data_IF_214126166046
#
_entry.id   IF_214126166046
#
_cell.length_a   1.000
_cell.length_b   1.000
_cell.length_c   1.000
_cell.angle_alpha   90.00
_cell.angle_beta   90.00
_cell.angle_gamma   90.00
#
_symmetry.space_group_name_H-M   'P 1'
#
loop_
_entity.id
_entity.type
_entity.pdbx_description
1 polymer ?
#
# COMPACT_ATOMS: atom_id res chain seq x y z
N UNK A 1 43.84 -67.72 27.78
CA UNK A 1 43.51 -69.09 28.53
C UNK A 1 42.11 -68.21 29.75
N UNK A 2 41.60 -69.51 29.39
CA UNK A 2 40.27 -70.08 29.67
C UNK A 2 38.66 -68.87 30.14
N UNK A 3 38.18 -69.46 30.11
CA UNK A 3 36.72 -70.29 29.87
C UNK A 3 36.21 -70.57 30.54
N UNK A 4 34.86 -70.67 29.88
CA UNK A 4 33.71 -71.12 29.90
C UNK A 4 33.12 -70.92 31.65
N UNK A 5 32.00 -70.78 31.34
CA UNK A 5 30.49 -71.92 30.64
C UNK A 5 29.29 -71.46 31.36
N UNK A 6 28.33 -71.74 30.17
CA UNK A 6 27.10 -72.65 30.56
C UNK A 6 26.31 -72.51 31.17
N UNK A 7 25.01 -72.32 30.89
CA UNK A 7 23.69 -73.07 30.50
C UNK A 7 22.99 -72.79 31.57
N UNK A 8 21.37 -72.94 31.46
CA UNK A 8 20.13 -73.25 31.05
C UNK A 8 19.38 -73.34 31.75
N UNK A 9 17.85 -73.29 31.09
CA UNK A 9 16.79 -73.65 31.44
C UNK A 9 15.66 -72.77 31.78
N UNK A 10 14.95 -72.55 30.96
CA UNK A 10 13.50 -73.02 30.84
C UNK A 10 12.26 -72.98 32.07
N UNK A 11 11.10 -72.91 31.08
CA UNK A 11 9.65 -72.58 32.07
C UNK A 11 9.25 -71.78 32.61
N UNK A 12 8.32 -70.70 31.97
CA UNK A 12 6.81 -71.27 32.17
C UNK A 12 6.39 -70.05 31.85
N UNK A 13 5.28 -70.28 30.92
CA UNK A 13 4.35 -69.93 30.33
C UNK A 13 3.04 -68.82 31.26
N UNK A 14 2.53 -67.91 31.19
CA UNK A 14 1.41 -67.70 31.53
C UNK A 14 0.57 -66.25 30.63
N UNK A 15 0.30 -66.55 29.68
CA UNK A 15 -0.63 -65.30 28.65
C UNK A 15 -1.33 -64.64 29.58
N UNK A 16 -1.32 -62.74 29.76
CA UNK A 16 -1.68 -61.72 29.97
C UNK A 16 -1.94 -61.18 28.90
N UNK A 17 -3.14 -61.37 27.84
CA UNK A 17 -3.35 -60.22 27.00
C UNK A 17 -4.05 -58.63 27.74
N UNK A 18 -2.78 -57.99 27.48
CA UNK A 18 -3.06 -56.96 27.84
C UNK A 18 -3.39 -55.55 26.60
N UNK A 19 -4.84 -55.57 26.25
CA UNK A 19 -4.71 -54.50 25.35
C UNK A 19 -4.61 -52.85 25.89
N UNK A 20 -3.38 -52.92 25.02
CA UNK A 20 -2.98 -51.50 24.85
C UNK A 20 -3.63 -50.98 23.93
N UNK A 21 -4.94 -50.00 24.13
CA UNK A 21 -5.66 -49.41 23.52
C UNK A 21 -4.68 -47.95 23.23
N UNK A 22 -3.78 -48.04 22.33
CA UNK A 22 -3.31 -46.56 21.77
C UNK A 22 -4.45 -45.73 21.22
N UNK A 23 -4.59 -44.76 22.19
CA UNK A 23 -5.50 -43.77 21.76
C UNK A 23 -4.76 -42.75 21.14
N UNK A 24 -4.57 -43.14 19.65
CA UNK A 24 -3.81 -42.49 18.42
C UNK A 24 -4.71 -40.69 18.59
N UNK A 25 -4.55 -40.16 19.63
CA UNK A 25 -4.82 -39.15 19.42
C UNK A 25 -4.25 -37.94 18.16
N UNK A 26 -4.83 -38.00 17.41
CA UNK A 26 -4.54 -37.51 15.77
C UNK A 26 -4.23 -36.24 16.26
N UNK A 27 -3.06 -35.67 16.25
CA UNK A 27 -2.39 -33.92 16.12
C UNK A 27 -3.18 -33.68 14.67
N UNK A 28 -4.13 -33.17 14.70
CA UNK A 28 -4.59 -32.88 13.44
C UNK A 28 -3.87 -31.51 13.44
N UNK A 29 -3.10 -31.46 11.74
CA UNK A 29 -2.01 -30.16 11.20
C UNK A 29 -2.97 -29.57 11.31
N UNK A 30 -2.50 -28.66 12.34
CA UNK A 30 -3.66 -26.93 12.60
C UNK A 30 -4.24 -26.97 11.06
N UNK A 31 -4.96 -26.35 10.55
CA UNK A 31 -5.97 -25.75 9.72
C UNK A 31 -4.88 -24.61 9.26
N UNK A 32 -4.29 -24.51 7.90
CA UNK A 32 -3.87 -23.34 7.99
C UNK A 32 -5.21 -22.61 7.67
N UNK A 33 -4.75 -21.31 8.89
CA UNK A 33 -5.87 -20.03 8.58
C UNK A 33 -5.98 -19.72 7.05
N UNK A 34 -7.49 -20.31 7.10
CA UNK A 34 -7.97 -19.62 5.83
C UNK A 34 -7.40 -17.91 5.57
N UNK A 35 -6.55 -17.94 4.95
CA UNK A 35 -5.98 -16.77 4.47
C UNK A 35 -6.83 -16.20 3.42
N UNK A 36 -7.78 -14.82 4.26
CA UNK A 36 -8.49 -14.48 3.92
C UNK A 36 -8.61 -13.59 1.89
N UNK A 37 -8.40 -13.81 1.65
CA UNK A 37 -8.56 -13.65 0.14
C UNK A 37 -8.43 -11.82 -0.23
N UNK A 38 -7.34 -11.58 -0.45
CA UNK A 38 -7.50 -10.04 -0.62
C UNK A 38 -8.31 -9.70 -1.87
N UNK A 39 -8.60 -10.17 -2.43
CA UNK A 39 -9.81 -10.19 -3.87
C UNK A 39 -11.06 -9.02 -3.72
N UNK A 40 -11.92 -9.97 -2.54
CA UNK A 40 -12.86 -8.82 -2.28
C UNK A 40 -12.47 -7.62 -1.69
N UNK A 41 -11.30 -7.29 -0.64
CA UNK A 41 -11.06 -6.43 -0.25
C UNK A 41 -10.56 -5.29 -1.55
N UNK A 42 -10.02 -5.85 -2.49
CA UNK A 42 -9.67 -4.81 -3.58
C UNK A 42 -11.00 -4.60 -4.28
N UNK A 43 -11.88 -5.42 -4.52
CA UNK A 43 -13.10 -5.28 -5.40
C UNK A 43 -13.88 -4.06 -4.66
N UNK A 44 -13.84 -3.94 -3.24
CA UNK A 44 -14.67 -3.58 -2.52
C UNK A 44 -14.05 -1.92 -2.38
N UNK A 45 -12.79 -2.04 -2.68
CA UNK A 45 -12.31 -0.27 -2.25
C UNK A 45 -11.72 0.15 -3.78
N UNK A 46 -11.99 -0.50 -4.88
CA UNK A 46 -12.19 0.23 -6.47
C UNK A 46 -13.33 0.12 -6.74
N UNK A 47 -14.41 -0.16 -6.09
CA UNK A 47 -15.96 -0.11 -6.96
C UNK A 47 -15.95 1.39 -5.13
N UNK A 48 -15.21 1.47 -4.14
CA UNK A 48 -16.19 2.61 -3.45
C UNK A 48 -15.37 4.04 -3.95
N UNK A 49 -14.10 3.77 -4.52
CA UNK A 49 -13.25 4.59 -5.10
C UNK A 49 -14.18 5.11 -6.91
N UNK A 50 -14.48 4.08 -7.27
CA UNK A 50 -14.72 4.19 -8.19
C UNK A 50 -16.55 5.10 -8.32
N UNK A 51 -16.80 5.16 -7.19
CA UNK A 51 -18.20 5.91 -6.79
C UNK A 51 -17.72 7.37 -6.52
N UNK A 52 -16.66 7.77 -6.27
CA UNK A 52 -16.05 8.54 -5.40
C UNK A 52 -16.14 9.64 -6.52
N UNK A 53 -17.53 10.76 -6.32
CA UNK A 53 -16.93 11.78 -7.56
C UNK A 53 -16.06 12.77 -7.60
N UNK A 54 -15.70 13.46 -6.45
CA UNK A 54 -14.68 13.91 -5.70
C UNK A 54 -14.62 13.92 -3.96
N UNK A 55 -13.64 14.26 -3.66
CA UNK A 55 -13.19 14.63 -2.13
C UNK A 55 -11.92 15.43 -1.72
N UNK A 56 -12.34 16.09 -0.89
CA UNK A 56 -11.19 16.42 0.01
C UNK A 56 -10.90 15.74 1.29
N UNK A 57 -9.41 15.32 1.95
CA UNK A 57 -8.61 15.10 3.04
C UNK A 57 -7.46 15.39 3.19
N UNK A 58 -7.07 15.97 4.48
CA UNK A 58 -5.91 16.11 5.08
C UNK A 58 -5.02 14.55 5.11
N UNK A 59 -3.67 15.35 4.59
CA UNK A 59 -2.57 14.02 4.53
C UNK A 59 -1.39 14.63 5.74
N UNK A 60 -0.75 13.93 5.92
CA UNK A 60 0.64 13.61 6.50
C UNK A 60 1.21 12.39 6.11
N UNK A 61 2.76 13.56 5.51
CA UNK A 61 3.69 12.39 4.99
C UNK A 61 4.94 12.37 5.53
N UNK A 62 5.79 10.94 5.38
CA UNK A 62 6.63 10.86 6.34
C UNK A 62 7.52 10.25 5.42
N UNK A 63 8.46 10.68 5.38
CA UNK A 63 9.78 10.02 4.77
C UNK A 63 11.03 9.35 4.99
N UNK A 64 11.23 8.30 5.34
CA UNK A 64 12.40 7.91 6.08
C UNK A 64 13.63 7.96 4.58
N UNK A 65 14.53 8.67 4.69
CA UNK A 65 15.74 8.48 3.84
C UNK A 65 16.98 8.26 4.18
N UNK A 66 17.19 6.73 3.74
CA UNK A 66 17.99 5.65 4.19
C UNK A 66 19.61 6.53 4.30
N UNK A 67 19.46 6.71 2.71
CA UNK A 67 21.12 7.70 3.03
C UNK A 67 21.80 8.49 3.52
N UNK A 68 20.91 9.10 4.16
CA UNK A 68 20.92 10.28 4.82
C UNK A 68 20.61 10.36 6.40
N UNK A 69 20.24 9.22 6.99
CA UNK A 69 19.56 8.36 8.18
C UNK A 69 18.65 9.97 9.04
N UNK A 70 17.97 9.94 8.03
CA UNK A 70 16.81 11.13 8.18
C UNK A 70 15.50 11.49 7.70
N UNK A 71 14.52 11.38 8.86
CA UNK A 71 13.09 11.92 8.83
C UNK A 71 12.87 13.36 8.25
N UNK A 72 12.06 13.22 7.06
CA UNK A 72 11.53 14.12 6.58
C UNK A 72 9.59 13.94 6.88
N UNK A 73 9.19 15.53 6.98
CA UNK A 73 7.99 15.65 7.23
C UNK A 73 7.11 16.44 6.50
N UNK A 74 5.95 15.82 5.99
CA UNK A 74 4.73 16.79 5.15
C UNK A 74 3.78 16.84 5.38
N UNK A 75 2.95 17.95 4.99
CA UNK A 75 1.73 17.88 5.61
C UNK A 75 0.63 18.92 4.58
N UNK A 76 -0.24 18.96 4.36
CA UNK A 76 -1.17 19.16 3.89
C UNK A 76 -2.43 18.94 3.46
N UNK A 77 -3.05 19.18 2.29
CA UNK A 77 -4.88 19.01 2.14
C UNK A 77 -4.18 18.94 0.68
N UNK A 78 -5.48 17.50 0.21
CA UNK A 78 -5.59 17.18 -1.02
C UNK A 78 -7.28 17.29 -1.06
N UNK A 79 -7.37 17.45 -2.54
CA UNK A 79 -8.24 17.57 -3.39
C UNK A 79 -8.79 17.19 -4.37
N UNK A 80 -9.40 16.05 -5.06
CA UNK A 80 -9.70 15.31 -5.67
C UNK A 80 -10.87 15.58 -6.53
N UNK A 81 -10.86 15.68 -7.73
CA UNK A 81 -12.03 15.11 -8.61
C UNK A 81 -12.14 14.33 -9.51
N UNK A 82 -12.95 13.46 -9.96
CA UNK A 82 -12.67 12.56 -11.62
C UNK A 82 -13.60 13.91 -12.61
N UNK A 83 -12.74 13.23 -13.32
CA UNK A 83 -11.45 12.10 -14.27
C UNK A 83 -10.06 13.27 -14.16
N UNK A 84 -9.09 12.63 -13.30
CA UNK A 84 -7.79 12.58 -13.37
C UNK A 84 -7.57 13.90 -12.81
N UNK A 85 -8.31 14.74 -11.92
CA UNK A 85 -7.65 16.06 -11.49
C UNK A 85 -7.42 15.60 -9.86
N UNK A 86 -6.13 16.02 -9.20
CA UNK A 86 -6.09 16.14 -7.99
C UNK A 86 -5.35 17.74 -7.49
N UNK A 87 -5.16 18.08 -6.26
CA UNK A 87 -4.29 18.95 -6.29
C UNK A 87 -4.38 18.47 -4.90
N UNK A 88 -2.68 18.56 -4.06
CA UNK A 88 -1.73 18.35 -3.07
C UNK A 88 -1.49 19.68 -2.63
N UNK A 89 -1.90 20.02 -1.73
CA UNK A 89 -1.29 21.72 -1.26
C UNK A 89 -0.64 21.34 0.17
N UNK A 90 0.77 21.89 -0.01
CA UNK A 90 1.50 21.53 1.50
C UNK A 90 1.49 22.53 2.26
N UNK A 91 0.99 22.60 3.28
CA UNK A 91 1.15 23.41 4.25
C UNK A 91 2.81 23.40 5.41
N UNK A 92 3.11 22.20 4.89
CA UNK A 92 4.66 21.62 5.40
C UNK A 92 5.64 21.23 3.93
N UNK A 93 6.30 21.40 3.33
CA UNK A 93 6.78 22.63 2.93
C UNK A 93 6.48 23.50 2.42
N UNK A 94 6.07 25.31 3.21
CA UNK A 94 5.05 25.73 2.74
C UNK A 94 4.94 26.07 1.10
N UNK A 95 3.65 26.34 0.60
CA UNK A 95 3.65 26.77 -0.71
C UNK A 95 4.22 26.06 -1.60
N UNK A 96 4.44 24.62 -1.41
CA UNK A 96 4.95 23.65 -2.43
C UNK A 96 3.23 23.01 -2.99
N UNK A 97 3.04 22.38 -4.24
CA UNK A 97 1.91 22.10 -4.74
C UNK A 97 2.48 20.85 -5.86
N UNK A 98 1.51 19.81 -5.43
CA UNK A 98 1.14 18.79 -6.56
C UNK A 98 -0.28 18.92 -7.49
N UNK A 99 -0.44 19.16 -8.91
CA UNK A 99 -1.78 19.78 -9.40
C UNK A 99 -1.68 18.78 -10.66
N UNK A 100 -2.71 17.76 -10.86
CA UNK A 100 -3.01 17.16 -11.95
C UNK A 100 -4.56 17.69 -12.34
N UNK A 101 -4.78 18.33 -13.79
CA UNK A 101 -5.45 19.47 -14.45
C UNK A 101 -6.51 18.72 -15.30
N UNK A 102 -5.96 17.03 -15.14
CA UNK A 102 -6.65 15.88 -16.95
C UNK A 102 -6.15 15.82 -17.59
N UNK A 103 -4.52 16.64 -17.63
CA UNK A 103 -3.81 16.45 -18.88
C UNK A 103 -2.57 16.77 -18.61
N UNK A 104 -2.23 17.23 -17.65
CA UNK A 104 -1.26 17.65 -17.22
C UNK A 104 -0.78 17.35 -15.97
N UNK A 105 0.37 16.86 -15.26
CA UNK A 105 0.92 16.74 -13.65
C UNK A 105 1.85 18.07 -14.13
N UNK A 106 1.71 19.05 -12.38
CA UNK A 106 2.49 20.10 -12.56
C UNK A 106 3.13 19.65 -10.54
N UNK A 107 4.56 20.08 -10.55
CA UNK A 107 4.76 20.02 -9.54
C UNK A 107 5.65 21.04 -9.44
N UNK A 108 5.29 21.95 -8.38
CA UNK A 108 5.75 23.10 -7.53
C UNK A 108 6.54 23.07 -6.81
N UNK A 109 8.41 23.50 -7.21
CA UNK A 109 9.08 23.65 -5.98
C UNK A 109 9.50 25.12 -5.77
N UNK A 110 9.04 25.42 -4.39
CA UNK A 110 9.28 26.84 -4.12
C UNK A 110 10.96 27.39 -3.60
N UNK A 111 11.39 26.36 -3.32
CA UNK A 111 12.87 27.01 -3.05
C UNK A 111 13.68 27.09 -4.39
N UNK A 112 13.58 26.20 -4.99
CA UNK A 112 13.77 26.20 -6.70
C UNK A 112 13.44 27.63 -7.44
N UNK A 113 11.80 27.96 -7.26
CA UNK A 113 10.60 28.74 -7.93
C UNK A 113 10.70 28.19 -9.20
N UNK A 114 10.63 27.15 -9.33
CA UNK A 114 10.14 26.25 -10.57
C UNK A 114 9.07 25.08 -10.19
N UNK A 115 8.37 25.34 -11.91
CA UNK A 115 6.97 24.43 -12.04
C UNK A 115 7.82 23.06 -12.76
N UNK A 116 8.19 21.79 -12.33
CA UNK A 116 7.73 20.70 -13.35
C UNK A 116 6.66 20.17 -14.02
N UNK A 117 6.76 20.62 -15.39
CA UNK A 117 5.49 19.77 -16.11
C UNK A 117 5.34 18.67 -17.02
N UNK A 118 4.88 17.54 -16.70
CA UNK A 118 4.73 16.30 -17.20
C UNK A 118 3.43 16.34 -18.06
N UNK A 119 3.22 15.46 -19.34
CA UNK A 119 1.91 14.89 -19.44
C UNK A 119 1.26 13.99 -18.50
N UNK A 120 0.40 14.03 -17.90
CA UNK A 120 -0.42 12.93 -17.30
C UNK A 120 0.03 11.69 -17.47
N UNK A 121 -0.05 11.16 -18.92
CA UNK A 121 -0.02 9.79 -19.20
C UNK A 121 1.62 9.21 -18.85
N UNK A 122 2.52 9.93 -18.88
CA UNK A 122 3.33 9.88 -18.41
C UNK A 122 4.21 9.29 -17.06
N UNK A 123 3.45 10.10 -16.02
CA UNK A 123 3.24 9.88 -14.72
C UNK A 123 3.16 8.32 -14.28
N UNK A 124 2.16 8.28 -14.88
CA UNK A 124 1.31 6.52 -14.74
C UNK A 124 2.71 5.60 -15.23
N UNK A 125 3.30 5.98 -15.80
CA UNK A 125 4.84 5.41 -16.53
C UNK A 125 5.70 4.92 -15.23
N UNK A 126 5.52 6.27 -14.75
CA UNK A 126 7.24 6.38 -13.30
C UNK A 126 6.73 6.05 -11.83
N UNK A 127 5.48 6.50 -11.67
CA UNK A 127 4.65 6.54 -10.37
C UNK A 127 3.16 5.71 -10.49
N UNK A 128 3.27 4.48 -10.18
CA UNK A 128 2.11 3.81 -9.86
C UNK A 128 1.42 3.96 -8.88
N UNK A 129 1.77 4.51 -7.46
CA UNK A 129 0.98 4.93 -6.79
C UNK A 129 -0.02 6.19 -6.79
N UNK A 130 1.21 7.23 -7.43
CA UNK A 130 0.15 8.13 -8.19
C UNK A 130 -1.28 8.02 -8.75
N UNK A 131 -0.82 6.81 -10.29
CA UNK A 131 -2.06 6.79 -10.94
C UNK A 131 -3.50 6.14 -10.36
N UNK A 132 -2.78 5.23 -9.12
CA UNK A 132 -4.01 4.82 -7.93
C UNK A 132 -4.88 6.17 -6.99
N UNK A 133 -3.89 6.83 -7.15
CA UNK A 133 -4.27 7.69 -5.54
C UNK A 133 -5.13 9.15 -6.98
N UNK A 134 -4.58 9.38 -8.43
CA UNK A 134 -5.42 10.14 -9.52
C UNK A 134 -6.73 9.35 -9.65
N UNK A 135 -7.52 7.77 -9.66
CA UNK A 135 -8.48 7.19 -10.02
C UNK A 135 -8.72 6.78 -11.52
N UNK A 136 -7.63 6.90 -11.72
CA UNK A 136 -7.17 6.69 -13.28
C UNK A 136 -6.36 5.04 -13.38
N UNK A 137 -6.17 4.76 -12.25
CA UNK A 137 -5.56 3.30 -12.05
C UNK A 137 -6.92 2.02 -11.81
N UNK A 138 -7.01 0.47 -12.02
CA UNK A 138 -7.72 -0.19 -11.75
C UNK A 138 -7.00 -1.18 -10.84
N UNK A 139 -7.25 -1.39 -9.92
CA UNK A 139 -5.87 -1.94 -8.85
C UNK A 139 -6.18 -3.34 -9.38
N UNK A 140 -6.81 -4.25 -9.82
CA UNK A 140 -6.94 -5.77 -10.37
C UNK A 140 -6.15 -5.76 -11.35
N UNK A 141 -5.81 -4.75 -12.48
CA UNK A 141 -5.49 -4.91 -13.40
C UNK A 141 -3.62 -4.39 -13.29
N UNK A 142 -3.35 -3.72 -12.44
CA UNK A 142 -2.54 -3.06 -12.06
C UNK A 142 -1.66 -3.48 -11.46
N UNK A 143 -1.81 -4.21 -10.23
CA UNK A 143 -1.39 -4.99 -9.17
C UNK A 143 -2.06 -6.22 -8.45
N UNK A 144 -1.10 -7.20 -8.27
CA UNK A 144 -1.60 -8.16 -7.28
C UNK A 144 -1.43 -7.75 -5.76
N UNK A 145 -2.59 -7.73 -4.79
CA UNK A 145 -3.05 -7.88 -4.09
C UNK A 145 -2.63 -8.99 -2.74
N UNK A 146 -1.77 -8.83 -1.67
CA UNK A 146 -2.23 -10.00 -0.69
C UNK A 146 -2.23 -9.28 0.48
N UNK A 147 -3.41 -10.28 1.34
CA UNK A 147 -3.68 -9.77 2.54
C UNK A 147 -2.80 -9.76 3.39
N UNK A 148 -1.27 -8.86 4.38
CA UNK A 148 -0.79 -8.98 5.24
C UNK A 148 -1.49 -8.84 6.72
N UNK A 149 -2.58 -8.29 6.97
CA UNK A 149 -2.98 -8.30 8.46
C UNK A 149 -4.80 -8.04 8.04
N UNK A 150 -5.06 -8.52 9.03
CA UNK A 150 -6.66 -7.66 9.16
C UNK A 150 -6.91 -6.98 10.62
N UNK A 151 -6.39 -5.76 10.91
CA UNK A 151 -6.44 -5.54 12.52
C UNK A 151 -7.86 -5.34 12.51
N UNK A 152 -8.29 -4.69 14.05
CA UNK A 152 -9.79 -4.35 14.29
C UNK A 152 -10.52 -3.41 13.24
N UNK A 153 -10.08 -2.48 12.78
CA UNK A 153 -10.37 -1.32 12.18
C UNK A 153 -9.44 -1.27 10.55
N UNK A 154 -9.14 -2.01 10.26
CA UNK A 154 -8.45 -1.75 9.05
C UNK A 154 -7.93 -3.61 8.67
N UNK A 155 -7.99 -3.16 6.92
CA UNK A 155 -7.01 -4.75 6.41
C UNK A 155 -6.14 -3.84 5.58
N UNK A 156 -4.65 -4.18 5.96
CA UNK A 156 -3.49 -4.00 5.70
C UNK A 156 -2.89 -5.15 4.29
N UNK A 157 -3.00 -4.33 3.08
CA UNK A 157 -3.00 -4.98 1.12
C UNK A 157 -1.31 -4.71 1.26
N UNK A 158 -0.60 -5.66 0.45
CA UNK A 158 0.37 -5.12 0.11
C UNK A 158 -0.10 -5.69 -1.55
N UNK A 159 0.75 -4.28 -2.22
CA UNK A 159 0.09 -4.30 -4.03
C UNK A 159 1.80 -4.69 -4.45
N UNK A 160 1.88 -5.39 -5.34
CA UNK A 160 2.79 -5.85 -6.41
C UNK A 160 2.66 -5.57 -7.81
N UNK A 161 3.16 -4.61 -8.42
CA UNK A 161 2.99 -4.52 -9.50
C UNK A 161 3.10 -5.36 -10.50
N UNK A 162 2.03 -5.39 -11.55
CA UNK A 162 1.92 -6.57 -12.85
C UNK A 162 2.83 -6.47 -13.54
N UNK A 163 3.64 -4.80 -13.70
CA UNK A 163 4.68 -4.84 -15.04
C UNK A 163 5.71 -4.62 -14.13
N UNK A 164 6.54 -3.43 -15.21
CA UNK A 164 8.04 -3.29 -14.29
C UNK A 164 7.48 -2.36 -13.80
N UNK A 165 7.96 -2.45 -12.39
CA UNK A 165 7.54 -1.37 -10.99
C UNK A 165 8.83 -0.50 -11.17
N UNK A 166 7.93 0.49 -11.16
CA UNK A 166 8.88 1.74 -12.05
C UNK A 166 9.66 2.47 -10.33
N UNK A 167 10.69 1.68 -10.19
CA UNK A 167 11.39 1.94 -9.00
C UNK A 167 10.95 1.46 -7.48
N UNK A 168 9.80 0.76 -7.40
CA UNK A 168 9.17 0.30 -6.00
C UNK A 168 9.53 -1.20 -5.68
N UNK A 169 9.95 -1.25 -4.00
CA UNK A 169 10.06 -2.60 -4.36
C UNK A 169 9.20 -3.23 -2.81
N UNK A 170 8.46 -2.50 -2.64
CA UNK A 170 7.40 -2.57 -1.46
C UNK A 170 5.81 -1.39 -1.63
N UNK A 171 4.80 -2.06 -1.60
CA UNK A 171 4.09 -0.76 -1.53
C UNK A 171 2.58 -1.46 -0.81
N UNK A 172 2.80 -1.04 0.65
CA UNK A 172 1.20 -1.06 1.39
C UNK A 172 0.68 -0.46 1.24
N UNK A 173 -0.79 -0.38 1.72
CA UNK A 173 -1.91 0.45 1.92
C UNK A 173 -3.03 -0.39 3.24
N UNK A 174 -3.01 1.07 3.95
CA UNK A 174 -4.46 0.58 4.61
C UNK A 174 -5.63 0.82 4.09
N UNK A 175 -6.61 0.15 4.39
CA UNK A 175 -8.28 -0.23 3.87
C UNK A 175 -8.96 -0.07 5.00
N UNK A 176 -9.60 0.68 4.74
CA UNK A 176 -10.76 1.09 6.39
C UNK A 176 -12.10 -0.73 6.27
N UNK A 177 -11.97 -1.28 7.06
CA UNK A 177 -12.81 -1.99 7.33
C UNK A 177 -14.77 -1.45 7.13
N UNK A 178 -14.81 -0.27 7.39
CA UNK A 178 -16.19 -0.34 7.93
C UNK A 178 -16.75 0.83 6.28
N UNK A 179 -15.48 1.27 5.71
CA UNK A 179 -15.83 2.06 4.19
C UNK A 179 -14.97 2.04 3.33
N UNK A 180 -14.18 1.14 3.76
CA UNK A 180 -13.17 0.97 2.29
C UNK A 180 -12.17 1.87 1.94
N UNK A 181 -11.95 2.78 2.60
CA UNK A 181 -11.62 4.02 2.03
C UNK A 181 -10.28 3.69 2.48
N UNK A 182 -9.12 4.04 1.24
CA UNK A 182 -8.04 4.17 1.69
C UNK A 182 -7.61 5.44 2.85
N UNK A 183 -6.67 4.76 3.91
CA UNK A 183 -6.31 5.26 4.94
C UNK A 183 -5.31 5.99 5.23
N UNK A 184 -3.95 4.77 4.35
CA UNK A 184 -3.08 5.23 4.24
C UNK A 184 -2.27 4.47 3.05
N UNK A 185 -0.94 4.85 2.52
CA UNK A 185 -0.42 4.09 1.79
C UNK A 185 0.95 4.40 2.08
N UNK A 186 2.29 3.37 2.32
CA UNK A 186 3.50 2.97 2.25
C UNK A 186 4.12 2.72 1.03
N UNK A 187 5.04 3.70 0.48
CA UNK A 187 6.18 2.97 -0.39
C UNK A 187 7.24 2.73 -0.36
N UNK A 188 7.95 1.77 -0.27
CA UNK A 188 9.46 1.54 -0.45
C UNK A 188 9.97 1.80 -2.13
N UNK A 189 10.64 3.13 -1.69
CA UNK A 189 11.70 3.16 -3.23
C UNK A 189 13.04 1.87 -3.52
N UNK A 190 13.49 1.91 -4.55
CA UNK A 190 14.78 1.07 -4.92
C UNK A 190 16.03 1.26 -3.97
N UNK A 191 16.19 2.94 -3.39
CA UNK A 191 17.17 3.36 -2.82
C UNK A 191 17.02 2.73 -1.21
N UNK A 192 15.65 1.96 -0.64
CA UNK A 192 15.29 1.22 0.68
C UNK A 192 14.58 2.77 1.35
N UNK A 193 14.49 4.01 0.70
CA UNK A 193 13.41 5.53 1.23
C UNK A 193 12.24 4.46 1.81
N UNK A 194 11.71 4.76 2.90
CA UNK A 194 10.15 4.38 3.19
C UNK A 194 9.36 5.69 3.39
N UNK A 195 8.32 6.31 2.04
CA UNK A 195 7.21 7.42 1.98
C UNK A 195 6.00 6.84 2.48
N UNK A 196 5.60 7.08 3.99
CA UNK A 196 4.33 6.77 4.31
C UNK A 196 3.09 8.03 4.40
N UNK A 197 2.42 7.94 3.83
CA UNK A 197 1.09 8.62 3.56
C UNK A 197 0.26 8.78 4.41
N UNK A 198 -0.41 9.35 4.95
CA UNK A 198 -1.90 8.94 5.99
C UNK A 198 -2.87 9.80 5.81
N UNK A 199 -4.32 9.50 5.58
CA UNK A 199 -5.08 10.40 5.38
C UNK A 199 -6.07 10.80 6.46
N UNK A 200 -6.54 12.25 6.88
CA UNK A 200 -7.20 12.32 7.60
C UNK A 200 -8.51 12.83 7.38
N UNK A 201 -9.72 13.04 8.20
CA UNK A 201 -11.10 14.23 7.60
C UNK A 201 -11.65 14.27 5.87
N UNK A 202 -11.35 12.74 5.98
CA UNK A 202 -11.73 12.82 4.38
C UNK A 202 -13.59 12.98 4.22
N UNK A 203 -13.78 13.67 3.14
CA UNK A 203 -15.16 14.15 2.96
C UNK A 203 -15.45 13.78 1.34
N UNK A 204 -15.84 12.74 0.94
CA UNK A 204 -16.30 12.69 0.02
C UNK A 204 -17.89 13.60 -0.88
N UNK A 205 -18.22 13.88 -1.73
CA UNK A 205 -19.08 14.58 -2.33
C UNK A 205 -18.74 15.75 -2.02
N UNK A 206 -17.65 16.84 -1.89
CA UNK A 206 -17.50 18.05 -1.29
C UNK A 206 -17.81 19.05 -2.04
N UNK A 207 -18.54 19.35 -3.23
CA UNK A 207 -18.41 19.55 -4.43
C UNK A 207 -17.27 20.61 -5.07
N UNK A 208 -15.97 19.85 -5.06
CA UNK A 208 -14.99 20.21 -5.52
C UNK A 208 -14.92 21.68 -6.74
N UNK A 209 -14.42 22.25 -7.15
CA UNK A 209 -15.04 23.23 -8.44
C UNK A 209 -13.77 23.22 -9.02
N UNK A 210 -13.76 22.71 -10.57
CA UNK A 210 -13.27 22.72 -11.49
C UNK A 210 -11.79 23.70 -11.37
N UNK A 211 -12.51 25.22 -11.01
CA UNK A 211 -11.12 25.91 -11.05
C UNK A 211 -10.37 25.89 -9.78
N UNK A 212 -10.28 24.95 -9.17
CA UNK A 212 -9.57 24.63 -7.85
C UNK A 212 -8.20 24.11 -8.43
N UNK A 213 -8.48 22.77 -9.69
CA UNK A 213 -7.53 22.50 -10.67
C UNK A 213 -6.92 22.97 -11.69
N UNK A 214 -7.16 24.56 -11.52
CA UNK A 214 -6.19 25.80 -12.51
C UNK A 214 -5.02 25.97 -12.36
N UNK A 215 -4.17 25.66 -13.06
CA UNK A 215 -2.59 26.22 -12.43
C UNK A 215 -2.50 27.58 -12.15
N UNK A 216 -2.16 28.14 -10.69
CA UNK A 216 -1.76 29.51 -10.56
C UNK A 216 -0.28 29.45 -11.02
N UNK A 217 0.25 29.77 -11.78
CA UNK A 217 1.65 29.82 -11.65
C UNK A 217 2.52 31.13 -10.94
N UNK A 218 2.98 30.57 -9.88
CA UNK A 218 3.94 31.87 -9.14
C UNK A 218 4.61 32.75 -9.41
N UNK A 219 4.71 34.20 -8.94
CA UNK A 219 5.36 35.29 -9.87
C UNK A 219 6.36 34.76 -9.65
N UNK A 220 6.73 35.30 -11.05
CA UNK A 220 8.66 34.15 -11.76
C UNK A 220 9.15 33.30 -11.24
N UNK A 221 8.03 31.90 -11.33
CA UNK A 221 8.64 30.90 -11.42
C UNK A 221 8.49 30.46 -13.22
N UNK A 222 9.51 29.42 -13.12
CA UNK A 222 9.79 28.81 -14.25
C UNK A 222 9.35 27.38 -14.58
N UNK A 223 8.89 27.33 -15.60
CA UNK A 223 8.25 25.69 -16.10
C UNK A 223 9.25 25.06 -16.93
N UNK A 224 9.46 24.03 -16.62
CA UNK A 224 10.38 22.91 -17.06
C UNK A 224 9.74 22.04 -17.28
N UNK A 225 9.46 21.39 -18.65
CA UNK A 225 8.51 20.23 -19.44
C UNK A 225 9.22 19.18 -19.55
N UNK A 226 9.09 18.47 -18.85
CA UNK A 226 9.57 17.03 -19.23
C UNK A 226 8.84 16.11 -20.23
N UNK A 227 9.25 15.30 -20.93
CA UNK A 227 8.84 14.94 -21.86
C UNK A 227 7.82 15.10 -23.07
N UNK A 228 8.21 15.66 -23.98
CA UNK A 228 7.65 15.54 -25.62
C UNK A 228 7.25 13.94 -25.93
#
# INVERSE_FOLDING_TARGET
MHENSKLSKTFGILACLLLVVQTFWGIRPGGAADAQSADPIVDSLQKNYDATIDFVADFRQETEVKTLNRNLKASGKLSFKRPGKMLWRYDEPKGQFVLADGKYLYFFQPEQNQIIKSPLKNAFRTDIPLSFLLGLGNLKKDFDATLKAAEESQYVLRLEPKGEAGGFSEILVGVSKHSYDLLWISVRDAAANLTTIRFSGMRKGAGVKDSAFTLQIPNGADIVELGQ
#
